data_IF_017764715077
#
_entry.id   IF_017764715077
#
_cell.length_a   1.000
_cell.length_b   1.000
_cell.length_c   1.000
_cell.angle_alpha   90.00
_cell.angle_beta   90.00
_cell.angle_gamma   90.00
#
_symmetry.space_group_name_H-M   'P 1'
#
loop_
_entity.id
_entity.type
_entity.pdbx_description
1 polymer ?
#
# COMPACT_ATOMS: atom_id res chain seq x y z
N UNK A 1 -1.63 -21.24 5.92
CA UNK A 1 -2.12 -19.62 5.35
C UNK A 1 -0.51 -18.94 4.86
N UNK A 2 -0.77 -19.02 3.78
CA UNK A 2 0.62 -17.86 3.24
C UNK A 2 0.19 -16.83 3.42
N UNK A 3 1.34 -16.46 4.37
CA UNK A 3 1.38 -15.08 5.47
C UNK A 3 2.19 -14.27 3.88
N UNK A 4 1.68 -13.96 2.88
CA UNK A 4 1.94 -13.23 1.00
C UNK A 4 3.58 -12.22 2.09
N UNK A 5 4.40 -12.84 1.86
CA UNK A 5 5.57 -12.02 1.91
C UNK A 5 5.74 -11.08 0.23
N UNK A 6 6.22 -9.83 0.75
CA UNK A 6 6.41 -8.65 -0.50
C UNK A 6 7.10 -9.29 -1.50
N UNK A 7 7.17 -8.94 -2.34
CA UNK A 7 7.36 -9.90 -3.36
C UNK A 7 8.96 -8.66 -3.57
N UNK A 8 10.07 -9.19 -3.28
CA UNK A 8 11.75 -9.04 -3.04
C UNK A 8 12.20 -8.45 -4.28
N UNK A 9 11.57 -8.63 -5.47
CA UNK A 9 11.99 -8.34 -6.83
C UNK A 9 11.30 -6.68 -7.21
N UNK A 10 9.74 -6.79 -6.87
CA UNK A 10 9.33 -5.15 -6.81
C UNK A 10 10.14 -3.95 -6.23
N UNK A 11 10.69 -4.85 -4.88
CA UNK A 11 10.66 -3.93 -3.41
C UNK A 11 12.52 -3.13 -4.32
N UNK A 12 13.80 -4.00 -4.95
CA UNK A 12 14.63 -3.74 -5.65
C UNK A 12 14.62 -3.43 -6.33
N UNK A 13 13.31 -3.19 -7.58
CA UNK A 13 13.20 -2.67 -8.58
C UNK A 13 12.68 -0.88 -8.48
N UNK A 14 12.17 -0.76 -7.45
CA UNK A 14 11.85 0.25 -6.77
C UNK A 14 12.87 1.35 -6.47
N UNK A 15 13.64 0.41 -5.66
CA UNK A 15 14.92 0.91 -4.42
C UNK A 15 16.09 1.17 -5.45
N UNK A 16 16.27 0.79 -6.64
CA UNK A 16 16.67 0.93 -7.73
C UNK A 16 16.58 2.02 -8.14
N UNK A 17 15.45 2.71 -8.31
CA UNK A 17 14.79 3.90 -8.75
C UNK A 17 15.11 5.53 -8.06
N UNK A 18 15.92 4.96 -6.71
CA UNK A 18 15.62 6.12 -5.81
C UNK A 18 14.96 5.97 -4.36
N UNK A 19 14.18 5.19 -4.91
CA UNK A 19 12.47 5.10 -3.60
C UNK A 19 13.18 4.58 -2.39
N UNK A 20 13.15 5.08 -1.28
CA UNK A 20 13.32 4.21 -0.12
C UNK A 20 12.77 3.01 -0.05
N UNK A 21 13.56 2.20 0.01
CA UNK A 21 13.21 0.79 1.50
C UNK A 21 11.25 1.31 1.85
N UNK A 22 11.08 2.37 2.61
CA UNK A 22 9.98 2.64 3.27
C UNK A 22 9.05 3.16 2.40
N UNK A 23 9.60 4.25 1.19
CA UNK A 23 8.46 4.24 0.01
C UNK A 23 8.26 3.50 -0.64
N UNK A 24 8.93 2.69 -1.00
CA UNK A 24 8.58 1.49 -1.58
C UNK A 24 7.56 0.42 -1.42
N UNK A 25 7.92 0.29 -0.10
CA UNK A 25 6.97 -0.93 0.83
C UNK A 25 5.86 0.31 0.46
N UNK A 26 5.28 1.32 0.70
CA UNK A 26 4.45 1.78 0.79
C UNK A 26 3.47 2.02 -0.34
N UNK A 27 4.38 2.27 -1.33
CA UNK A 27 3.66 2.45 -3.20
C UNK A 27 3.12 0.90 -2.98
N UNK A 28 3.80 -0.18 -3.00
CA UNK A 28 3.16 -1.13 -3.06
C UNK A 28 2.20 -2.03 -2.58
N UNK A 29 2.43 -1.58 -1.15
CA UNK A 29 1.11 -1.45 0.18
C UNK A 29 -0.36 -0.67 -0.48
N UNK A 30 -0.33 0.46 -1.42
CA UNK A 30 -0.84 1.07 -1.57
C UNK A 30 -1.41 0.99 -3.17
N UNK A 31 -1.06 0.21 -3.64
CA UNK A 31 -0.72 -0.67 -5.12
C UNK A 31 -1.81 -1.89 -4.62
N UNK A 32 -1.84 -2.48 -3.86
CA UNK A 32 -2.66 -3.67 -3.36
C UNK A 32 -4.14 -3.47 -2.48
N UNK A 33 -3.99 -2.21 -2.16
CA UNK A 33 -4.89 -2.43 -0.61
C UNK A 33 -6.01 -0.95 -1.47
N UNK A 34 -5.35 0.13 -2.71
CA UNK A 34 -6.82 0.93 -2.85
C UNK A 34 -7.46 0.17 -3.70
N UNK A 35 -7.31 -0.77 -4.65
CA UNK A 35 -7.88 -1.73 -5.75
C UNK A 35 -9.36 -1.85 -5.05
N UNK A 36 -9.24 -2.03 -3.52
CA UNK A 36 -10.12 -2.70 -2.59
C UNK A 36 -11.22 -1.32 -2.35
N UNK A 37 -10.71 -0.11 -2.56
CA UNK A 37 -11.57 0.68 -2.19
C UNK A 37 -12.66 1.05 -3.50
N UNK A 38 -12.63 0.50 -4.48
CA UNK A 38 -12.94 0.52 -6.09
C UNK A 38 -14.12 -0.41 -5.87
N UNK A 39 -14.01 -1.55 -5.05
CA UNK A 39 -15.45 -2.36 -5.09
C UNK A 39 -16.85 -1.97 -4.64
N UNK A 40 -16.22 -0.72 -3.89
CA UNK A 40 -17.48 0.22 -2.86
C UNK A 40 -18.31 0.63 -3.74
N UNK A 41 -19.28 0.71 -3.84
CA UNK A 41 -20.53 1.66 -4.60
C UNK A 41 -20.80 2.90 -3.87
N UNK A 42 -20.65 2.85 -2.56
CA UNK A 42 -21.11 4.09 -1.38
C UNK A 42 -19.53 5.16 -1.37
N UNK A 43 -19.59 6.45 -2.48
CA UNK A 43 -18.47 7.17 -2.17
C UNK A 43 -18.13 7.67 -1.08
N UNK A 44 -19.00 7.63 0.12
CA UNK A 44 -18.64 8.19 1.21
C UNK A 44 -17.69 7.18 1.66
N UNK A 45 -18.04 5.96 1.66
CA UNK A 45 -17.40 5.00 2.37
C UNK A 45 -16.41 4.39 1.59
N UNK A 46 -16.07 5.04 0.39
CA UNK A 46 -15.17 4.86 -0.57
C UNK A 46 -14.01 5.33 0.04
N UNK A 47 -14.41 6.51 0.10
CA UNK A 47 -13.30 7.78 0.78
C UNK A 47 -12.91 7.80 2.04
N UNK A 48 -13.63 7.23 2.66
CA UNK A 48 -13.64 7.05 4.48
C UNK A 48 -12.63 6.06 4.44
N UNK A 49 -12.77 4.74 3.43
CA UNK A 49 -11.56 3.53 3.42
C UNK A 49 -10.56 3.75 2.93
N UNK A 50 -10.01 4.57 1.66
CA UNK A 50 -9.07 5.04 1.58
C UNK A 50 -8.00 6.20 2.21
N UNK A 51 -8.34 6.85 3.10
CA UNK A 51 -8.39 7.77 4.29
C UNK A 51 -7.56 6.38 5.35
N UNK A 52 -8.61 5.87 5.95
CA UNK A 52 -8.04 4.81 6.48
C UNK A 52 -6.76 3.67 6.03
N UNK A 53 -7.05 3.51 5.11
CA UNK A 53 -5.71 2.63 3.89
C UNK A 53 -4.64 3.46 4.18
N UNK A 54 -4.60 4.72 3.91
CA UNK A 54 -3.77 5.63 3.91
C UNK A 54 -3.03 6.21 5.10
N UNK A 55 -3.80 6.24 6.06
CA UNK A 55 -3.19 6.78 7.48
C UNK A 55 -2.78 5.59 7.94
N UNK A 56 -3.14 4.44 7.83
CA UNK A 56 -2.47 2.81 8.32
C UNK A 56 -1.40 2.69 8.18
N UNK A 57 -1.00 2.49 6.29
CA UNK A 57 0.28 2.35 5.88
C UNK A 57 1.02 3.63 6.07
N UNK A 58 0.94 4.53 6.27
CA UNK A 58 1.94 5.97 7.03
C UNK A 58 2.46 5.33 8.35
N UNK A 59 1.60 5.16 8.94
CA UNK A 59 1.83 4.49 10.60
C UNK A 59 2.50 3.13 10.80
N UNK A 60 2.46 2.27 10.04
CA UNK A 60 3.10 1.23 9.79
C UNK A 60 4.54 1.45 9.01
N UNK A 61 4.90 1.67 8.02
CA UNK A 61 5.79 2.00 7.34
C UNK A 61 6.82 3.59 7.73
N UNK A 62 6.59 3.81 9.17
CA UNK A 62 7.25 4.75 9.64
C UNK A 62 7.61 4.27 10.83
N UNK A 63 7.73 3.49 11.29
CA UNK A 63 8.60 2.21 12.07
C UNK A 63 9.74 1.66 11.91
#
# INVERSE_FOLDING_TARGET
>A
MSIGQLDENQLYYLESRGLTKNDALRLIALGYLLPIAKVIDNEQLKSYLEEIINKKVQETCLM
#
